data_IF_792303726084
#
_entry.id   IF_792303726084
#
_cell.length_a   1.000
_cell.length_b   1.000
_cell.length_c   1.000
_cell.angle_alpha   90.00
_cell.angle_beta   90.00
_cell.angle_gamma   90.00
#
_symmetry.space_group_name_H-M   'P 1'
#
loop_
_entity.id
_entity.type
_entity.pdbx_description
1 polymer ?
#
# COMPACT_ATOMS: atom_id res chain seq x y z
N UNK A 1 5.80 -17.59 -40.45
CA UNK A 1 5.37 -17.72 -39.66
C UNK A 1 6.24 -17.45 -38.38
N UNK A 2 5.16 -16.11 -37.73
CA UNK A 2 5.89 -15.57 -36.63
C UNK A 2 4.78 -16.06 -35.25
N UNK A 3 5.45 -16.81 -34.53
CA UNK A 3 4.17 -17.67 -33.90
C UNK A 3 5.37 -18.33 -32.06
N UNK A 4 4.68 -17.54 -31.43
CA UNK A 4 5.14 -18.04 -30.18
C UNK A 4 6.19 -17.64 -29.93
N UNK A 5 6.47 -16.71 -28.45
CA UNK A 5 6.05 -17.14 -27.37
C UNK A 5 6.15 -15.58 -26.33
N UNK A 6 4.84 -14.93 -26.47
CA UNK A 6 5.49 -13.91 -25.57
C UNK A 6 4.95 -14.26 -24.27
N UNK A 7 5.91 -14.85 -23.55
CA UNK A 7 5.66 -14.93 -22.13
C UNK A 7 6.38 -13.41 -21.21
N UNK A 8 5.51 -12.61 -21.81
CA UNK A 8 5.20 -11.30 -21.08
C UNK A 8 4.57 -11.35 -19.34
N UNK A 9 4.83 -12.81 -18.58
CA UNK A 9 4.69 -13.01 -17.27
C UNK A 9 5.89 -12.52 -16.33
N UNK A 10 5.88 -10.83 -16.92
CA UNK A 10 6.04 -10.17 -15.92
C UNK A 10 4.75 -10.11 -14.66
N UNK A 11 4.85 -11.28 -13.83
CA UNK A 11 4.07 -10.91 -12.84
C UNK A 11 4.83 -10.19 -11.59
N UNK A 12 4.64 -9.03 -12.43
CA UNK A 12 5.17 -7.86 -11.30
C UNK A 12 4.45 -8.22 -10.06
N UNK A 13 5.62 -8.44 -9.14
CA UNK A 13 5.07 -8.87 -7.77
C UNK A 13 3.97 -9.00 -7.10
N UNK A 14 2.90 -9.11 -7.01
CA UNK A 14 2.12 -8.27 -6.18
C UNK A 14 1.93 -8.38 -4.93
N UNK A 15 3.07 -7.28 -4.61
CA UNK A 15 3.13 -7.31 -3.05
C UNK A 15 1.98 -7.41 -2.75
N UNK A 16 2.03 -8.44 -1.57
CA UNK A 16 0.56 -8.78 -0.48
C UNK A 16 -0.44 -7.51 -0.30
N UNK A 17 -1.25 -7.49 -0.18
CA UNK A 17 -1.85 -5.86 -0.53
C UNK A 17 -1.65 -5.54 1.19
N UNK A 18 -1.74 -6.09 2.45
CA UNK A 18 -1.41 -5.83 3.63
C UNK A 18 0.35 -5.43 3.23
N UNK A 19 1.20 -5.96 2.82
CA UNK A 19 2.63 -5.51 2.81
C UNK A 19 2.49 -3.62 2.17
N UNK A 20 1.97 -3.87 0.97
CA UNK A 20 1.76 -2.35 0.29
C UNK A 20 0.82 -1.12 1.26
N UNK A 21 0.01 -1.83 2.10
CA UNK A 21 -0.76 -0.94 3.02
C UNK A 21 -0.17 -0.91 4.06
N UNK A 22 0.95 -1.88 4.49
CA UNK A 22 1.95 -1.21 5.73
C UNK A 22 2.65 -0.08 5.16
N UNK A 23 3.23 -0.53 3.75
CA UNK A 23 4.83 0.77 3.72
C UNK A 23 3.91 1.84 3.55
N UNK A 24 2.44 2.03 2.67
CA UNK A 24 1.88 3.11 2.42
C UNK A 24 1.62 3.84 4.10
N UNK A 25 1.04 3.07 5.01
CA UNK A 25 0.87 3.87 6.25
C UNK A 25 2.00 4.71 7.17
N UNK A 26 2.96 3.95 6.59
CA UNK A 26 4.52 4.51 6.91
C UNK A 26 4.66 5.88 6.13
N UNK A 27 4.32 5.27 4.76
CA UNK A 27 4.66 6.52 4.14
C UNK A 27 4.28 8.05 4.25
N UNK A 28 2.92 7.66 4.41
CA UNK A 28 1.98 8.65 4.99
C UNK A 28 2.43 9.48 6.45
N UNK A 29 2.56 8.61 7.18
CA UNK A 29 2.95 9.23 8.49
C UNK A 29 4.68 10.25 8.06
N UNK A 30 5.40 9.96 7.53
CA UNK A 30 6.49 10.34 7.30
C UNK A 30 5.64 11.64 6.31
N UNK A 31 5.07 11.76 5.12
CA UNK A 31 4.45 13.47 4.71
C UNK A 31 3.49 13.74 5.97
N UNK A 32 3.04 13.45 6.91
CA UNK A 32 2.05 14.56 7.77
C UNK A 32 3.52 14.77 8.52
N UNK A 33 4.75 14.10 8.87
CA UNK A 33 6.00 14.72 10.01
C UNK A 33 6.79 15.78 8.57
N UNK A 34 6.24 15.80 7.74
CA UNK A 34 7.07 16.51 6.77
C UNK A 34 6.49 17.83 5.51
N UNK A 35 5.10 17.56 6.12
CA UNK A 35 4.16 18.65 5.75
C UNK A 35 3.92 20.20 6.14
N UNK A 36 4.09 20.86 5.71
CA UNK A 36 4.60 22.14 6.44
C UNK A 36 2.86 22.81 6.62
N UNK A 37 1.75 22.58 5.76
CA UNK A 37 0.87 23.42 6.21
C UNK A 37 -0.08 22.81 7.02
N UNK A 38 -0.67 22.58 8.27
CA UNK A 38 -1.58 22.34 9.42
C UNK A 38 -2.60 20.82 8.38
N UNK A 39 -3.49 21.60 7.65
CA UNK A 39 -4.49 21.11 6.49
C UNK A 39 -3.81 19.98 5.88
N UNK A 40 -2.30 19.90 5.77
CA UNK A 40 -1.60 18.68 4.68
C UNK A 40 -1.26 17.78 6.27
N UNK A 41 -0.86 18.10 6.55
CA UNK A 41 -0.16 17.09 8.05
C UNK A 41 -1.64 16.40 8.56
N UNK A 42 -3.10 17.00 8.71
CA UNK A 42 -4.20 16.18 9.36
C UNK A 42 -4.69 15.56 8.28
N UNK A 43 -4.47 15.63 6.76
CA UNK A 43 -5.02 14.50 5.46
C UNK A 43 -4.12 13.56 5.57
N UNK A 44 -2.49 13.68 5.71
CA UNK A 44 -1.83 12.78 5.61
C UNK A 44 -1.98 11.62 6.66
N UNK A 45 -2.05 12.38 7.99
CA UNK A 45 -2.43 11.60 9.29
C UNK A 45 -3.25 11.13 9.17
N UNK A 46 -4.78 11.73 8.46
CA UNK A 46 -5.76 10.33 7.81
C UNK A 46 -5.64 9.18 7.66
N UNK A 47 -4.80 9.80 6.08
CA UNK A 47 -4.31 8.41 5.19
C UNK A 47 -3.57 7.88 5.91
N UNK A 48 -2.88 7.89 6.91
CA UNK A 48 -1.99 6.79 7.27
C UNK A 48 -2.85 6.01 8.63
N UNK A 49 -3.56 6.59 9.03
CA UNK A 49 -4.74 5.74 9.65
C UNK A 49 -5.46 4.95 8.67
N UNK A 50 -6.19 5.12 7.89
CA UNK A 50 -6.78 4.44 6.96
C UNK A 50 -5.99 3.34 6.01
N UNK A 51 -4.98 3.70 6.03
CA UNK A 51 -3.92 2.14 5.09
C UNK A 51 -3.71 1.68 6.70
N UNK A 52 -3.57 2.14 7.83
CA UNK A 52 -3.24 0.94 9.04
C UNK A 52 -4.89 -0.15 8.78
N UNK A 53 -5.78 0.47 9.38
CA UNK A 53 -7.01 -0.30 9.30
C UNK A 53 -6.97 -1.07 8.22
N UNK A 54 -6.94 -0.43 7.23
CA UNK A 54 -6.70 -1.59 5.60
C UNK A 54 -5.81 -3.02 5.77
N UNK A 55 -4.25 -2.38 6.31
CA UNK A 55 -3.33 -3.51 6.93
C UNK A 55 -3.50 -4.43 7.65
N UNK A 56 -4.49 -4.06 8.49
CA UNK A 56 -5.19 -4.94 9.87
C UNK A 56 -5.87 -6.12 9.44
N UNK A 57 -7.07 -5.20 8.11
CA UNK A 57 -8.25 -6.18 7.51
C UNK A 57 -7.49 -7.03 6.50
N UNK A 58 -6.86 -6.88 5.82
CA UNK A 58 -5.73 -7.96 5.44
C UNK A 58 -5.06 -8.68 5.99
N UNK A 59 -4.33 -8.27 7.11
CA UNK A 59 -3.82 -9.55 8.02
C UNK A 59 -5.06 -10.38 8.61
N UNK A 60 -6.11 -9.79 8.95
CA UNK A 60 -7.09 -10.95 9.21
C UNK A 60 -7.74 -11.73 8.35
N UNK A 61 -7.95 -11.35 7.08
CA UNK A 61 -8.38 -12.11 6.06
C UNK A 61 -6.88 -13.50 5.63
N UNK A 62 -5.52 -12.57 5.86
CA UNK A 62 -4.44 -13.48 5.38
C UNK A 62 -4.52 -14.83 6.57
N UNK A 63 -5.19 -14.38 7.42
CA UNK A 63 -5.03 -15.63 8.72
C UNK A 63 -6.20 -16.68 9.08
N UNK A 64 -6.99 -16.03 8.07
CA UNK A 64 -8.15 -17.01 8.18
C UNK A 64 -8.27 -17.75 6.83
N UNK A 65 -7.46 -17.92 6.11
CA UNK A 65 -7.53 -18.33 4.72
C UNK A 65 -6.44 -19.22 4.77
#
# INVERSE_FOLDING_TARGET
MYGSSGDKRRVGVVESDQRFYFRRAAEERIAAQRAITESARQWHAQLAQQFAARAAESQQVAAAA
#
